data_IF_480886010622
#
_entry.id   IF_480886010622
#
_cell.length_a   1.000
_cell.length_b   1.000
_cell.length_c   1.000
_cell.angle_alpha   90.00
_cell.angle_beta   90.00
_cell.angle_gamma   90.00
#
_symmetry.space_group_name_H-M   'P 1'
#
loop_
_entity.id
_entity.type
_entity.pdbx_description
1 polymer ?
#
# COMPACT_ATOMS: atom_id res chain seq x y z
N UNK A 1 13.80 4.25 0.32
CA UNK A 1 12.67 3.53 1.19
C UNK A 1 11.47 4.51 0.77
N UNK A 2 10.21 3.81 0.39
CA UNK A 2 9.28 4.24 0.19
C UNK A 2 8.22 3.97 1.67
N UNK A 3 7.18 4.64 2.44
CA UNK A 3 6.72 3.56 2.91
C UNK A 3 4.72 3.81 2.21
N UNK A 4 4.44 2.55 2.43
CA UNK A 4 3.47 2.06 1.71
C UNK A 4 2.46 1.56 2.76
N UNK A 5 1.01 2.44 2.13
CA UNK A 5 -0.25 2.08 2.72
C UNK A 5 -1.57 2.64 1.96
N UNK A 6 -2.61 1.89 2.02
CA UNK A 6 -3.74 1.44 1.28
C UNK A 6 -4.59 3.00 1.42
N UNK A 7 -5.28 3.69 0.78
CA UNK A 7 -6.14 4.46 0.70
C UNK A 7 -7.80 4.56 0.22
N UNK A 8 -8.40 4.43 0.94
CA UNK A 8 -10.16 4.58 -0.35
C UNK A 8 -10.56 6.35 0.16
N UNK A 9 -10.66 6.56 -1.26
CA UNK A 9 -11.23 7.72 -1.24
C UNK A 9 -12.94 7.70 -1.38
N UNK A 10 -13.59 6.65 -0.85
CA UNK A 10 -15.10 6.28 -0.63
C UNK A 10 -15.13 6.23 0.94
N UNK A 11 -14.23 5.80 1.93
CA UNK A 11 -14.08 6.13 3.28
C UNK A 11 -13.83 7.46 3.49
N UNK A 12 -12.71 8.05 2.57
CA UNK A 12 -12.29 9.50 3.08
C UNK A 12 -13.71 10.19 2.98
N UNK A 13 -14.55 9.94 1.85
CA UNK A 13 -15.69 10.96 1.59
C UNK A 13 -16.64 10.60 2.65
N UNK A 14 -16.93 9.47 2.71
CA UNK A 14 -18.25 8.63 3.51
C UNK A 14 -17.82 8.90 5.14
N UNK A 15 -16.25 8.67 5.40
CA UNK A 15 -16.14 8.76 7.08
C UNK A 15 -15.26 9.51 7.38
N UNK A 16 -14.57 10.75 6.89
CA UNK A 16 -13.63 11.27 7.17
C UNK A 16 -12.13 10.75 6.64
N UNK A 17 -11.44 12.34 6.92
CA UNK A 17 -9.96 11.72 5.54
C UNK A 17 -9.07 10.74 6.45
N UNK A 18 -8.91 10.84 7.56
CA UNK A 18 -8.44 9.68 8.46
C UNK A 18 -9.24 7.86 8.02
N UNK A 19 -10.46 7.92 8.25
CA UNK A 19 -11.18 6.76 8.05
C UNK A 19 -10.75 6.64 6.29
N UNK A 20 -9.95 7.21 5.15
CA UNK A 20 -9.63 6.79 4.15
C UNK A 20 -8.48 5.57 3.89
N UNK A 21 -7.37 5.73 5.23
CA UNK A 21 -6.61 4.98 5.71
C UNK A 21 -6.67 3.84 6.61
N UNK A 22 -7.76 3.52 6.55
CA UNK A 22 -8.50 2.36 7.44
C UNK A 22 -9.28 1.29 6.35
N UNK A 23 -8.24 0.81 5.52
CA UNK A 23 -8.12 -0.01 4.48
C UNK A 23 -6.61 -1.02 4.11
N UNK A 24 -6.92 -2.19 3.94
CA UNK A 24 -5.81 -3.26 3.52
C UNK A 24 -5.01 -2.34 2.10
N UNK A 25 -3.85 -2.63 1.83
CA UNK A 25 -2.63 -2.88 1.19
C UNK A 25 -3.38 -3.17 -0.04
N UNK A 26 -3.47 -3.00 -1.78
CA UNK A 26 -4.09 -3.60 -2.56
C UNK A 26 -5.68 -3.50 -2.48
N UNK A 27 -6.55 -3.81 -1.13
CA UNK A 27 -8.04 -3.04 -1.70
C UNK A 27 -8.49 -1.82 -1.34
N UNK A 28 -7.60 -1.06 -1.96
CA UNK A 28 -7.67 0.16 -1.82
C UNK A 28 -7.63 1.16 -3.33
N UNK A 29 -7.82 2.60 -3.39
CA UNK A 29 -8.05 3.35 -4.73
C UNK A 29 -6.41 3.56 -5.02
N UNK A 30 -5.01 2.68 -4.61
CA UNK A 30 -4.18 3.45 -5.29
C UNK A 30 -3.97 2.95 -6.58
N UNK A 31 -3.77 3.51 -7.57
CA UNK A 31 -2.92 2.84 -9.04
C UNK A 31 -2.12 2.32 -8.83
N UNK A 32 -1.31 1.00 -8.53
CA UNK A 32 -0.61 0.54 -8.05
C UNK A 32 0.36 0.29 -9.23
N UNK A 33 -0.02 -0.22 -10.36
CA UNK A 33 0.70 0.11 -11.73
C UNK A 33 1.28 1.03 -12.10
N UNK A 34 0.48 2.57 -11.80
CA UNK A 34 0.74 3.63 -12.12
C UNK A 34 2.36 4.04 -11.20
N UNK A 35 1.86 3.66 -9.91
CA UNK A 35 2.97 4.47 -9.02
C UNK A 35 3.95 3.28 -9.38
N UNK A 36 4.03 2.20 -9.53
CA UNK A 36 5.66 1.89 -9.61
C UNK A 36 6.16 1.87 -10.78
N UNK A 37 5.37 2.27 -12.12
CA UNK A 37 5.31 3.07 -12.87
C UNK A 37 6.63 4.35 -13.00
N UNK A 38 6.05 4.85 -11.93
CA UNK A 38 6.47 6.62 -11.81
C UNK A 38 7.82 6.54 -10.64
N UNK A 39 7.65 5.17 -9.69
CA UNK A 39 9.08 4.85 -8.71
C UNK A 39 10.16 4.64 -9.99
N UNK A 40 10.00 3.48 -10.66
CA UNK A 40 10.94 3.28 -11.82
C UNK A 40 11.32 4.25 -12.41
N UNK A 41 10.58 4.91 -13.08
CA UNK A 41 11.18 6.39 -13.73
C UNK A 41 11.50 7.26 -13.20
N UNK A 42 11.60 7.43 -11.82
CA UNK A 42 12.39 8.19 -10.85
C UNK A 42 13.53 7.53 -10.56
N UNK A 43 13.98 6.40 -11.30
CA UNK A 43 15.24 5.60 -10.94
C UNK A 43 15.43 4.84 -9.80
N UNK A 44 14.03 4.22 -9.00
CA UNK A 44 13.75 3.83 -7.60
C UNK A 44 13.62 2.48 -8.28
N UNK A 45 15.27 1.98 -8.74
CA UNK A 45 14.95 0.38 -8.98
C UNK A 45 16.07 -0.45 -8.10
N UNK A 46 16.80 -0.21 -6.68
CA UNK A 46 17.36 -1.07 -5.81
C UNK A 46 16.73 -0.60 -4.00
N UNK A 47 15.71 0.33 -4.37
CA UNK A 47 14.74 0.71 -2.49
C UNK A 47 13.73 -0.36 -2.18
N UNK A 48 13.53 -0.45 -1.15
CA UNK A 48 13.11 -1.13 -0.23
C UNK A 48 11.72 -0.04 -0.03
N UNK A 49 10.75 -0.76 -0.08
CA UNK A 49 9.38 -0.53 0.74
C UNK A 49 9.28 -1.14 2.29
N UNK A 50 8.61 -0.11 3.15
CA UNK A 50 7.96 -0.51 4.46
C UNK A 50 6.36 -0.19 4.35
N UNK A 51 5.69 -1.91 4.95
CA UNK A 51 4.37 -1.74 4.81
C UNK A 51 4.47 -0.65 6.35
N UNK A 52 3.54 0.70 6.39
CA UNK A 52 3.25 1.09 7.44
C UNK A 52 1.73 0.72 7.60
N UNK A 53 1.29 0.18 7.96
CA UNK A 53 -0.44 -0.42 8.40
C UNK A 53 0.12 -1.38 10.07
N UNK A 54 -0.81 -1.84 10.24
CA UNK A 54 -0.95 -2.32 11.66
C UNK A 54 -0.17 -3.86 11.80
N UNK A 55 0.80 -3.88 12.54
CA UNK A 55 1.01 -5.21 12.48
C UNK A 55 0.79 -5.99 13.57
N UNK A 56 1.45 -7.41 13.97
CA UNK A 56 -0.07 -8.64 14.28
C UNK A 56 1.22 -9.72 14.59
N UNK A 57 0.46 -11.18 14.77
CA UNK A 57 1.12 -12.37 15.12
C UNK A 57 1.77 -13.17 13.45
N UNK A 58 2.10 -14.25 13.01
CA UNK A 58 2.71 -14.49 12.11
C UNK A 58 1.75 -14.58 10.38
N UNK A 59 0.58 -14.52 11.01
CA UNK A 59 -0.74 -14.73 10.17
C UNK A 59 -0.37 -13.16 9.47
N UNK A 60 -0.65 -12.04 10.21
CA UNK A 60 -1.11 -10.79 9.83
C UNK A 60 0.39 -10.72 9.25
N UNK A 61 1.43 -10.91 9.63
CA UNK A 61 2.67 -10.73 9.25
C UNK A 61 2.87 -11.09 7.44
N UNK A 62 2.17 -12.73 7.39
CA UNK A 62 2.04 -13.30 5.96
C UNK A 62 1.48 -12.37 5.22
N UNK A 63 0.23 -11.75 5.64
CA UNK A 63 -0.68 -10.79 4.99
C UNK A 63 -0.31 -10.17 4.34
N UNK A 64 0.16 -9.28 5.09
CA UNK A 64 1.07 -8.01 4.94
C UNK A 64 2.10 -8.22 4.04
N UNK A 65 3.08 -9.01 3.87
CA UNK A 65 4.02 -9.81 2.85
C UNK A 65 3.29 -9.91 1.65
N UNK A 66 1.95 -11.00 1.42
CA UNK A 66 1.62 -11.38 0.23
C UNK A 66 1.06 -10.34 -0.32
N UNK A 67 0.78 -9.08 0.14
CA UNK A 67 -0.31 -7.75 0.32
C UNK A 67 0.59 -6.60 -0.62
N UNK A 68 1.79 -6.62 -0.07
CA UNK A 68 3.47 -6.05 -0.40
C UNK A 68 3.87 -7.00 -1.65
N UNK A 69 4.00 -8.04 -2.01
CA UNK A 69 4.36 -8.46 -3.04
C UNK A 69 3.06 -8.75 -4.19
N UNK A 70 2.03 -8.67 -4.01
CA UNK A 70 0.95 -8.37 -5.44
C UNK A 70 1.31 -6.97 -5.75
N UNK A 71 1.13 -5.49 -4.97
CA UNK A 71 1.14 -4.75 -5.43
C UNK A 71 2.07 -4.17 -6.04
N UNK A 72 3.25 -4.85 -5.93
CA UNK A 72 4.77 -4.62 -6.73
C UNK A 72 4.63 -5.59 -7.93
N UNK A 73 3.89 -6.38 -8.34
CA UNK A 73 3.52 -6.89 -9.69
C UNK A 73 3.14 -6.23 -10.61
N UNK A 74 1.83 -5.72 -9.60
CA UNK A 74 0.89 -4.98 -10.61
C UNK A 74 0.81 -3.59 -11.91
#
# INVERSE_FOLDING_TARGET
KVDIKGYSRKKQVEEGIWKGFEVEIGDDDCNWSAVNNALQAAGYSAGWGSAEVKGGDLARLKDISRRMDDIFTR
#
